data_IF_032156856687
#
_entry.id   IF_032156856687
#
_cell.length_a   1.000
_cell.length_b   1.000
_cell.length_c   1.000
_cell.angle_alpha   90.00
_cell.angle_beta   90.00
_cell.angle_gamma   90.00
#
_symmetry.space_group_name_H-M   'P 1'
#
loop_
_entity.id
_entity.type
_entity.pdbx_description
1 polymer ?
#
# COMPACT_ATOMS: atom_id res chain seq x y z
N UNK A 1 -8.10 16.95 -23.00
CA UNK A 1 -9.04 16.11 -21.74
C UNK A 1 -10.05 16.80 -20.41
N UNK A 2 -10.95 16.43 -20.48
CA UNK A 2 -11.91 17.15 -19.75
C UNK A 2 -11.58 17.04 -18.46
N UNK A 3 -11.16 17.78 -17.38
CA UNK A 3 -11.09 17.78 -16.14
C UNK A 3 -12.07 16.70 -15.48
N UNK A 4 -11.84 15.57 -15.11
CA UNK A 4 -12.30 14.99 -14.14
C UNK A 4 -12.32 14.88 -12.57
N UNK A 5 -13.18 15.31 -11.99
CA UNK A 5 -12.65 15.28 -10.59
C UNK A 5 -12.46 13.75 -9.94
N UNK A 6 -11.48 13.93 -8.98
CA UNK A 6 -11.11 12.63 -7.98
C UNK A 6 -12.01 12.39 -6.77
N UNK A 7 -12.19 11.27 -6.55
CA UNK A 7 -12.58 10.75 -4.88
C UNK A 7 -12.07 10.00 -4.14
N UNK A 8 -12.09 9.67 -3.08
CA UNK A 8 -11.44 8.49 -2.29
C UNK A 8 -12.30 7.30 -2.04
N UNK A 9 -11.76 6.35 -2.82
CA UNK A 9 -12.25 5.16 -2.82
C UNK A 9 -12.39 4.44 -1.59
N UNK A 10 -11.80 5.34 -0.20
CA UNK A 10 -11.64 4.34 1.14
C UNK A 10 -10.02 4.31 1.63
N UNK A 11 -9.84 4.49 3.25
CA UNK A 11 -8.32 4.30 3.29
C UNK A 11 -8.30 2.86 3.28
N UNK A 12 -6.97 2.89 3.93
CA UNK A 12 -6.05 1.65 3.88
C UNK A 12 -6.76 0.13 5.31
N UNK A 13 -7.29 1.36 6.12
CA UNK A 13 -7.99 1.03 7.28
C UNK A 13 -9.58 0.13 6.53
N UNK A 14 -9.82 0.49 6.37
CA UNK A 14 -11.41 0.01 5.70
C UNK A 14 -11.60 -0.64 4.38
N UNK A 15 -10.23 -0.87 3.83
CA UNK A 15 -10.56 -1.20 2.30
C UNK A 15 -9.35 -2.28 2.17
N UNK A 16 -8.33 -2.36 2.96
CA UNK A 16 -7.44 -3.67 3.23
C UNK A 16 -7.27 -3.92 4.58
N UNK A 17 -6.75 -3.31 5.82
CA UNK A 17 -6.13 -3.94 7.22
C UNK A 17 -7.36 -3.29 8.01
N UNK A 18 -8.24 -3.39 9.00
CA UNK A 18 -8.96 -2.81 9.70
C UNK A 18 -8.36 -2.69 11.02
N UNK A 19 -7.32 -3.50 11.49
CA UNK A 19 -6.36 -3.61 12.53
C UNK A 19 -5.43 -2.55 12.32
N UNK A 20 -5.13 -1.80 11.22
CA UNK A 20 -3.60 -1.19 10.46
C UNK A 20 -4.52 0.22 10.65
N UNK A 21 -3.68 1.56 10.33
CA UNK A 21 -4.00 3.08 10.56
C UNK A 21 -3.31 3.23 8.68
N UNK A 22 -2.68 2.80 8.53
CA UNK A 22 -1.76 3.05 7.08
C UNK A 22 -0.64 1.67 6.77
N UNK A 23 0.12 1.78 5.45
CA UNK A 23 0.87 0.86 5.31
C UNK A 23 1.80 0.99 5.90
N UNK A 24 2.35 2.17 6.12
CA UNK A 24 3.60 2.26 7.18
C UNK A 24 3.45 2.10 8.41
N UNK A 25 1.88 1.89 8.81
CA UNK A 25 2.17 1.19 10.24
C UNK A 25 2.03 -0.27 10.26
N UNK A 26 1.70 -1.08 9.16
CA UNK A 26 1.68 -2.57 9.19
C UNK A 26 3.43 -2.95 8.42
N UNK A 27 4.08 -2.05 8.04
CA UNK A 27 6.05 -2.14 8.01
C UNK A 27 6.07 -1.67 9.38
N UNK A 28 5.47 -0.85 9.99
CA UNK A 28 5.99 -0.74 11.53
C UNK A 28 5.54 -1.96 12.49
N UNK A 29 4.81 -2.53 12.68
CA UNK A 29 3.98 -3.67 13.24
C UNK A 29 5.39 -5.00 12.96
N UNK A 30 5.37 -4.82 11.57
CA UNK A 30 5.85 -6.62 11.02
C UNK A 30 7.87 -5.86 11.91
N UNK A 31 7.89 -4.71 11.65
CA UNK A 31 9.69 -4.65 12.65
C UNK A 31 9.69 -4.38 13.62
N UNK A 32 8.74 -4.26 14.43
CA UNK A 32 8.39 -4.39 15.79
C UNK A 32 8.55 -5.69 16.28
N UNK A 33 8.37 -6.62 15.51
CA UNK A 33 8.56 -8.27 15.24
C UNK A 33 9.86 -8.41 16.06
N UNK A 34 10.96 -7.48 15.38
CA UNK A 34 12.14 -8.09 15.34
C UNK A 34 12.95 -7.49 16.76
N UNK A 35 14.01 -8.03 16.74
CA UNK A 35 15.09 -7.52 17.95
C UNK A 35 15.16 -5.73 17.91
N UNK A 36 15.30 -5.04 19.29
CA UNK A 36 15.60 -3.91 19.38
C UNK A 36 16.96 -2.96 18.77
N UNK A 37 17.93 -3.72 18.89
CA UNK A 37 18.92 -2.93 18.13
C UNK A 37 18.93 -3.12 16.52
N UNK A 38 18.23 -4.02 16.05
CA UNK A 38 18.30 -3.99 14.83
C UNK A 38 16.94 -3.14 14.58
N UNK A 39 15.89 -2.94 15.19
CA UNK A 39 15.33 -2.01 14.82
C UNK A 39 15.55 -0.20 14.87
N UNK A 40 16.73 -0.13 15.88
CA UNK A 40 17.49 0.93 15.80
C UNK A 40 18.62 1.51 14.97
N UNK A 41 18.77 0.25 14.41
CA UNK A 41 19.35 0.41 13.06
C UNK A 41 18.89 0.69 11.85
N UNK A 42 17.33 0.14 11.32
CA UNK A 42 16.76 0.64 10.50
C UNK A 42 16.54 1.85 10.38
N UNK A 43 16.16 2.62 11.88
CA UNK A 43 16.06 4.14 12.13
C UNK A 43 17.06 4.84 11.57
N UNK A 44 18.55 4.47 12.11
CA UNK A 44 19.19 5.19 12.31
C UNK A 44 20.22 5.21 10.71
N UNK A 45 20.18 4.50 10.32
CA UNK A 45 20.39 4.12 8.66
C UNK A 45 19.30 4.61 7.73
N UNK A 46 18.18 5.22 8.57
CA UNK A 46 17.21 5.75 6.99
C UNK A 46 16.47 4.22 7.00
N UNK A 47 17.11 2.98 6.73
CA UNK A 47 16.46 1.59 6.17
C UNK A 47 14.89 1.64 6.72
N UNK A 48 14.31 2.15 7.54
CA UNK A 48 13.03 1.85 7.68
C UNK A 48 11.98 2.98 6.87
N UNK A 49 12.88 4.27 6.21
CA UNK A 49 11.91 5.24 5.39
C UNK A 49 12.13 4.25 3.74
N UNK A 50 13.11 3.61 3.58
CA UNK A 50 13.25 2.81 2.18
C UNK A 50 12.27 1.59 2.39
N UNK A 51 12.56 0.97 3.19
CA UNK A 51 11.62 -0.11 3.35
C UNK A 51 9.77 0.67 2.73
N UNK A 52 9.67 1.65 4.16
CA UNK A 52 8.05 1.97 3.84
C UNK A 52 7.95 2.72 2.48
N UNK A 53 8.90 3.03 1.45
CA UNK A 53 9.07 3.57 0.09
C UNK A 53 9.01 2.77 -0.84
N UNK A 54 9.38 1.70 -0.15
CA UNK A 54 9.70 -0.11 -1.87
C UNK A 54 8.02 -0.23 -1.39
N UNK A 55 7.80 -0.51 0.05
CA UNK A 55 6.21 -1.41 0.41
C UNK A 55 4.89 -0.37 -0.71
N UNK A 56 5.41 1.22 -0.39
CA UNK A 56 3.90 2.03 -0.96
C UNK A 56 4.23 1.92 -2.77
N UNK A 57 5.38 1.52 -2.81
CA UNK A 57 5.55 1.37 -4.40
C UNK A 57 4.85 0.12 -5.18
N UNK A 58 5.57 -0.89 -4.19
CA UNK A 58 4.56 -1.97 -4.34
C UNK A 58 3.08 -1.63 -4.57
N UNK A 59 2.36 -1.24 -3.87
CA UNK A 59 1.20 -1.36 -3.43
C UNK A 59 0.45 0.00 -5.00
N UNK A 60 1.16 0.17 -5.05
CA UNK A 60 0.80 1.86 -6.18
C UNK A 60 1.14 0.94 -7.46
N UNK A 61 1.82 0.14 -7.56
CA UNK A 61 2.12 -0.87 -8.65
C UNK A 61 0.90 -2.03 -9.08
N UNK A 62 0.40 -2.68 -7.46
CA UNK A 62 -0.60 -3.25 -7.92
C UNK A 62 -1.92 -2.84 -8.20
N UNK A 63 -1.82 -1.67 -8.06
CA UNK A 63 -2.79 -0.61 -8.42
C UNK A 63 -3.86 -0.41 -10.07
N UNK A 64 -5.12 -0.20 -10.21
CA UNK A 64 -4.96 0.67 -11.09
C UNK A 64 -4.53 2.13 -11.56
N UNK A 65 -3.88 1.77 -12.89
CA UNK A 65 -3.41 3.04 -13.47
C UNK A 65 -3.69 4.47 -12.92
N UNK A 66 -4.65 4.61 -12.37
CA UNK A 66 -5.89 5.86 -12.21
C UNK A 66 -6.22 6.23 -10.87
N UNK A 67 -5.58 5.04 -10.16
CA UNK A 67 -5.76 4.98 -8.42
C UNK A 67 -4.50 5.44 -7.97
N UNK A 68 -4.53 6.15 -6.80
CA UNK A 68 -3.03 5.78 -6.73
C UNK A 68 -3.26 5.98 -4.69
N UNK A 69 -2.43 5.29 -3.86
CA UNK A 69 -2.21 5.17 -2.45
C UNK A 69 -2.06 6.60 -2.31
N UNK A 70 -2.83 7.53 -1.53
CA UNK A 70 -2.35 8.97 -1.45
C UNK A 70 -2.27 8.71 0.62
N UNK A 71 -1.09 9.18 1.16
CA UNK A 71 -1.37 8.88 2.72
C UNK A 71 -1.94 7.36 3.38
N UNK A 72 -3.23 7.51 3.63
CA UNK A 72 -3.55 6.49 3.49
C UNK A 72 -5.32 5.55 2.84
N UNK A 73 -4.76 7.22 1.91
CA UNK A 73 -6.26 7.53 1.44
C UNK A 73 -6.40 6.14 -0.48
N UNK A 74 -6.79 5.70 -0.50
CA UNK A 74 -6.76 5.17 -2.36
C UNK A 74 -7.80 6.30 -3.14
N UNK A 75 -7.20 7.14 -3.48
CA UNK A 75 -7.54 8.48 -4.79
C UNK A 75 -7.79 7.92 -6.07
N UNK A 76 -8.98 8.34 -7.15
CA UNK A 76 -8.86 8.01 -8.69
C UNK A 76 -10.25 9.37 -8.84
N UNK A 77 -10.48 8.14 -10.09
CA UNK A 77 -11.66 8.96 -10.88
C UNK A 77 -12.93 9.25 -9.96
N UNK A 78 -13.98 10.28 -10.32
CA UNK A 78 -15.20 9.69 -9.63
C UNK A 78 -16.05 9.28 -9.97
N UNK A 79 -16.04 9.51 -11.85
CA UNK A 79 -16.75 8.26 -12.90
C UNK A 79 -15.71 7.82 -13.54
N UNK A 80 -14.85 6.82 -13.58
CA UNK A 80 -14.27 6.52 -14.26
C UNK A 80 -14.89 5.97 -15.41
N UNK A 81 -14.23 5.32 -16.60
CA UNK A 81 -15.25 5.10 -17.90
C UNK A 81 -15.47 3.18 -17.91
N UNK A 82 -15.74 2.92 -18.33
CA UNK A 82 -16.85 1.60 -18.31
C UNK A 82 -15.83 0.49 -18.21
N UNK A 83 -14.35 0.68 -19.02
CA UNK A 83 -13.42 -0.41 -19.25
C UNK A 83 -12.44 0.09 -18.80
N UNK A 84 -12.47 1.23 -17.71
CA UNK A 84 -11.27 1.65 -16.92
C UNK A 84 -10.19 1.14 -15.67
N UNK A 85 -10.85 0.02 -15.56
CA UNK A 85 -10.44 -1.06 -14.35
C UNK A 85 -10.97 -2.62 -14.33
N UNK A 86 -11.35 -2.84 -15.95
CA UNK A 86 -11.08 -3.94 -16.55
C UNK A 86 -10.14 -4.95 -16.13
N UNK A 87 -10.77 -5.76 -15.41
CA UNK A 87 -9.28 -7.52 -15.47
C UNK A 87 -8.72 -6.71 -13.82
N UNK A 88 -9.38 -5.68 -13.11
CA UNK A 88 -9.04 -5.73 -11.36
C UNK A 88 -9.71 -6.18 -10.72
N UNK A 89 -9.34 -7.05 -9.28
CA UNK A 89 -10.37 -7.75 -8.38
C UNK A 89 -11.48 -6.84 -8.28
N UNK A 90 -12.49 -7.04 -8.50
CA UNK A 90 -13.41 -6.87 -8.07
C UNK A 90 -14.16 -7.47 -6.47
N UNK A 91 -14.95 -6.71 -5.72
CA UNK A 91 -15.92 -7.73 -4.23
C UNK A 91 -17.21 -7.79 -4.89
N UNK A 92 -17.91 -8.62 -4.01
CA UNK A 92 -19.39 -9.41 -3.98
C UNK A 92 -20.03 -8.14 -5.01
N UNK A 93 -20.25 -6.80 -4.71
CA UNK A 93 -21.01 -5.51 -5.27
C UNK A 93 -20.21 -5.17 -6.61
N UNK A 94 -19.39 -5.82 -7.30
CA UNK A 94 -18.82 -5.05 -8.24
C UNK A 94 -17.87 -3.86 -8.27
N UNK A 95 -17.26 -3.34 -7.14
CA UNK A 95 -16.05 -2.31 -6.30
C UNK A 95 -14.49 -2.81 -6.38
N UNK A 96 -14.59 -2.00 -6.37
CA UNK A 96 -12.34 -2.44 -6.63
C UNK A 96 -12.13 -3.01 -5.44
N UNK A 97 -11.90 -4.53 -5.44
CA UNK A 97 -10.86 -5.47 -4.08
C UNK A 97 -9.60 -4.91 -4.11
N UNK A 98 -9.44 -3.60 -3.13
CA UNK A 98 -8.24 -3.11 -2.57
C UNK A 98 -7.55 -4.22 -2.63
N UNK A 99 -8.08 -4.92 -1.24
CA UNK A 99 -7.43 -5.76 -0.07
C UNK A 99 -6.84 -7.35 -1.23
N UNK A 100 -7.61 -7.49 -2.34
CA UNK A 100 -7.43 -8.71 -3.38
C UNK A 100 -6.10 -8.20 -4.43
N UNK A 101 -6.16 -6.93 -4.17
CA UNK A 101 -4.78 -6.34 -5.69
C UNK A 101 -3.63 -6.63 -4.80
N UNK A 102 -3.60 -6.18 -2.99
CA UNK A 102 -2.04 -6.01 -2.80
C UNK A 102 -2.13 -7.52 -1.97
N UNK A 103 -2.98 -8.45 -1.95
CA UNK A 103 -2.82 -9.62 -1.04
C UNK A 103 -1.41 -10.27 -1.55
N UNK A 104 -1.15 -10.41 -2.52
CA UNK A 104 0.56 -11.03 -3.70
C UNK A 104 1.67 -9.86 -3.00
N UNK A 105 1.58 -8.74 -1.71
CA UNK A 105 2.90 -8.13 -1.80
C UNK A 105 3.06 -8.64 -0.54
N UNK A 106 4.17 -9.32 -0.45
CA UNK A 106 5.11 -9.81 0.75
C UNK A 106 6.17 -8.83 1.26
N UNK A 107 6.24 -8.51 2.35
CA UNK A 107 7.16 -7.53 2.92
C UNK A 107 7.78 -8.20 3.24
N UNK A 108 8.70 -9.33 3.89
CA UNK A 108 9.65 -9.72 4.06
C UNK A 108 11.07 -9.54 2.73
N UNK A 109 10.71 -9.63 1.46
CA UNK A 109 11.79 -9.66 0.79
C UNK A 109 12.06 -7.76 0.51
N UNK A 110 10.85 -7.39 0.93
CA UNK A 110 11.55 -5.78 1.03
C UNK A 110 12.41 -5.41 2.07
N UNK A 111 12.13 -6.05 3.34
CA UNK A 111 12.65 -5.65 4.56
C UNK A 111 14.08 -6.47 4.41
N UNK A 112 14.35 -7.42 3.79
CA UNK A 112 15.55 -8.47 3.48
C UNK A 112 16.73 -6.96 2.53
N UNK A 113 15.75 -6.57 1.71
CA UNK A 113 16.60 -5.82 1.18
C UNK A 113 17.02 -4.65 1.31
N UNK A 114 16.54 -4.10 2.44
CA UNK A 114 16.82 -2.88 3.05
C UNK A 114 18.01 -3.50 4.61
N UNK A 115 17.87 -4.61 4.68
CA UNK A 115 18.56 -5.07 6.27
C UNK A 115 20.23 -4.62 6.04
N UNK A 116 19.99 -3.67 7.15
CA UNK A 116 21.56 -3.28 7.53
C UNK A 116 23.04 -4.24 7.72
N UNK A 117 22.21 -5.32 8.68
CA UNK A 117 22.80 -6.40 9.09
C UNK A 117 23.13 -7.79 8.00
N UNK A 118 22.91 -7.37 6.91
CA UNK A 118 22.72 -8.54 5.61
C UNK A 118 23.94 -8.18 5.44
#
# INVERSE_FOLDING_TARGET
MAYRPNTSYGTWCNQVNTYSTSPDADVLDYVNGGPNDWQNMLESTGALAKIQADYRAAINEALPPAISLCGDEFIGPWQPDDDEFDGYPVDEIGALDFKAMVEDIDLEPIVERHDPDA
#
